data_IF_897626732325
#
_entry.id   IF_897626732325
#
_cell.length_a   1.000
_cell.length_b   1.000
_cell.length_c   1.000
_cell.angle_alpha   90.00
_cell.angle_beta   90.00
_cell.angle_gamma   90.00
#
_symmetry.space_group_name_H-M   'P 1'
#
loop_
_entity.id
_entity.type
_entity.pdbx_description
1 polymer ?
#
# COMPACT_ATOMS: atom_id res chain seq x y z
N UNK A 1 13.76 34.01 -44.04
CA UNK A 1 12.92 33.34 -43.31
C UNK A 1 13.80 32.48 -41.49
N UNK A 2 14.33 33.19 -41.06
CA UNK A 2 15.00 33.22 -39.73
C UNK A 2 14.68 34.11 -38.48
N UNK A 3 13.89 33.93 -37.83
CA UNK A 3 13.81 34.84 -36.99
C UNK A 3 12.40 34.63 -36.42
N UNK A 4 11.41 33.85 -35.76
CA UNK A 4 10.26 33.84 -35.70
C UNK A 4 10.33 33.09 -34.63
N UNK A 5 11.42 32.35 -33.20
CA UNK A 5 11.82 31.25 -32.75
C UNK A 5 12.04 31.76 -31.61
N UNK A 6 12.80 33.32 -31.22
CA UNK A 6 13.51 33.43 -30.15
C UNK A 6 12.96 34.35 -29.00
N UNK A 7 11.77 35.25 -29.31
CA UNK A 7 10.97 36.35 -28.07
C UNK A 7 10.04 35.94 -27.08
N UNK A 8 9.60 34.38 -27.18
CA UNK A 8 8.76 33.59 -25.97
C UNK A 8 9.73 33.00 -24.65
N UNK A 9 10.94 33.36 -24.80
CA UNK A 9 11.96 32.75 -23.38
C UNK A 9 12.54 33.48 -22.68
N UNK A 10 12.21 34.71 -22.45
CA UNK A 10 12.56 35.23 -21.54
C UNK A 10 11.70 34.94 -20.09
N UNK A 11 12.44 34.33 -18.91
CA UNK A 11 11.88 33.91 -17.67
C UNK A 11 11.53 32.33 -17.74
N UNK A 12 11.93 31.55 -18.75
CA UNK A 12 12.02 29.96 -18.73
C UNK A 12 13.19 29.27 -18.22
N UNK A 13 13.32 28.74 -16.78
CA UNK A 13 14.78 28.07 -16.76
C UNK A 13 15.00 27.20 -17.15
N UNK A 14 16.11 26.99 -17.24
CA UNK A 14 17.05 25.96 -17.78
C UNK A 14 16.42 24.42 -17.63
N UNK A 15 16.06 24.14 -16.56
CA UNK A 15 14.85 22.88 -16.55
C UNK A 15 13.89 23.01 -17.11
N UNK A 16 13.05 23.86 -17.04
CA UNK A 16 11.88 23.75 -18.04
C UNK A 16 11.84 23.73 -19.74
N UNK A 17 13.18 24.36 -19.50
CA UNK A 17 13.88 24.53 -21.35
C UNK A 17 14.29 22.93 -21.39
N UNK A 18 14.71 22.34 -20.56
CA UNK A 18 15.40 21.02 -20.85
C UNK A 18 13.99 20.00 -21.38
N UNK A 19 13.62 19.78 -19.93
CA UNK A 19 11.86 19.31 -20.05
C UNK A 19 10.92 18.95 -21.29
N UNK A 20 10.96 20.59 -21.78
CA UNK A 20 10.33 21.01 -22.87
C UNK A 20 10.67 20.60 -24.06
N UNK A 21 12.54 20.43 -24.76
CA UNK A 21 13.27 19.85 -25.86
C UNK A 21 13.48 18.12 -25.17
N UNK A 22 13.11 17.70 -24.31
CA UNK A 22 13.11 16.64 -24.29
C UNK A 22 12.26 15.52 -24.80
N UNK A 23 10.62 16.27 -24.96
CA UNK A 23 9.01 15.81 -25.46
C UNK A 23 9.54 16.68 -26.76
N UNK A 24 10.38 17.44 -27.46
CA UNK A 24 9.75 17.92 -28.81
C UNK A 24 9.57 16.87 -30.27
N UNK A 25 9.31 16.94 -31.07
CA UNK A 25 9.35 16.06 -32.05
C UNK A 25 10.97 15.54 -32.39
N UNK A 26 11.86 16.43 -32.27
CA UNK A 26 13.19 15.77 -32.57
C UNK A 26 13.90 15.84 -30.92
N UNK A 27 13.21 15.38 -30.03
CA UNK A 27 13.73 15.53 -28.64
C UNK A 27 14.12 14.30 -28.47
N UNK A 28 14.63 14.04 -27.43
CA UNK A 28 15.49 12.87 -26.37
C UNK A 28 14.54 11.84 -26.87
N UNK A 29 13.16 11.79 -26.66
CA UNK A 29 12.50 10.44 -27.21
C UNK A 29 12.08 10.35 -28.23
N UNK A 30 12.65 11.12 -29.68
CA UNK A 30 12.56 10.96 -30.98
C UNK A 30 13.33 9.80 -31.45
N UNK A 31 14.07 9.29 -30.45
CA UNK A 31 14.87 8.20 -30.60
C UNK A 31 14.61 6.81 -30.55
N UNK A 32 13.88 7.07 -29.18
CA UNK A 32 13.03 5.88 -28.72
C UNK A 32 12.18 5.19 -30.04
N UNK A 33 12.01 4.03 -30.59
CA UNK A 33 11.24 2.97 -31.10
C UNK A 33 9.78 3.32 -30.65
N UNK A 34 9.30 3.68 -31.30
CA UNK A 34 7.68 3.58 -31.18
C UNK A 34 7.29 4.86 -30.39
N UNK A 35 8.13 5.97 -30.49
CA UNK A 35 8.20 6.94 -29.72
C UNK A 35 7.03 7.76 -30.86
N UNK A 36 5.87 8.72 -30.32
CA UNK A 36 5.01 9.13 -31.05
C UNK A 36 5.43 11.20 -30.13
N UNK A 37 5.87 11.77 -30.88
CA UNK A 37 4.55 13.37 -30.26
C UNK A 37 3.92 13.43 -29.73
N UNK A 38 3.29 13.99 -28.62
CA UNK A 38 1.94 14.00 -28.26
C UNK A 38 2.11 15.10 -27.19
N UNK A 39 1.46 16.50 -27.87
CA UNK A 39 1.47 17.74 -27.14
C UNK A 39 0.91 17.90 -25.75
N UNK A 40 0.18 16.58 -25.52
CA UNK A 40 0.00 16.71 -24.11
C UNK A 40 0.03 15.96 -22.96
N UNK A 41 1.50 15.34 -23.31
CA UNK A 41 2.55 14.50 -22.97
C UNK A 41 3.40 15.40 -22.25
N UNK A 42 3.92 16.46 -23.07
CA UNK A 42 4.77 17.81 -23.48
C UNK A 42 3.84 18.69 -21.80
N UNK A 43 3.23 19.06 -22.71
CA UNK A 43 2.20 20.13 -21.95
C UNK A 43 2.25 19.38 -20.09
N UNK A 44 1.79 18.51 -19.75
CA UNK A 44 1.95 17.27 -18.45
C UNK A 44 3.07 17.80 -18.04
N UNK A 45 4.52 17.14 -18.54
CA UNK A 45 5.62 17.16 -18.54
C UNK A 45 5.88 18.52 -18.04
N UNK A 46 5.98 19.72 -18.59
CA UNK A 46 6.12 21.08 -18.08
C UNK A 46 5.25 21.79 -17.16
N UNK A 47 4.07 21.35 -16.54
CA UNK A 47 3.02 21.34 -15.65
C UNK A 47 3.86 21.14 -14.48
N UNK A 48 4.18 19.84 -14.38
CA UNK A 48 5.02 18.88 -13.54
C UNK A 48 6.63 19.70 -12.97
N UNK A 49 7.55 19.85 -13.87
CA UNK A 49 8.44 20.79 -13.88
C UNK A 49 8.11 22.25 -13.07
N UNK A 50 7.27 22.95 -13.48
CA UNK A 50 7.57 24.11 -12.94
C UNK A 50 6.74 23.65 -11.35
N UNK A 51 5.90 23.14 -10.93
CA UNK A 51 5.50 22.50 -9.67
C UNK A 51 6.64 22.34 -9.26
N UNK A 52 7.50 21.63 -9.53
CA UNK A 52 8.91 20.69 -8.47
C UNK A 52 9.29 22.47 -8.19
N UNK A 53 9.93 22.92 -9.06
CA UNK A 53 10.82 24.35 -8.91
C UNK A 53 10.18 25.20 -7.90
N UNK A 54 8.99 25.06 -7.78
CA UNK A 54 8.43 26.07 -6.64
C UNK A 54 7.90 25.55 -5.89
N UNK A 55 8.07 24.31 -5.48
CA UNK A 55 7.38 23.52 -4.18
C UNK A 55 6.57 23.69 -3.87
N UNK A 56 5.24 23.64 -4.67
CA UNK A 56 3.77 24.25 -5.54
C UNK A 56 3.16 22.16 -5.62
N UNK A 57 1.93 21.66 -5.05
CA UNK A 57 1.25 20.85 -5.46
C UNK A 57 0.61 20.98 -6.43
N UNK A 58 0.19 20.15 -7.27
CA UNK A 58 -0.63 20.01 -8.19
C UNK A 58 -1.26 19.15 -8.69
N UNK A 59 -2.34 19.37 -9.27
CA UNK A 59 -3.27 18.16 -9.94
C UNK A 59 -3.38 18.22 -10.68
N UNK A 60 -3.54 16.84 -11.84
CA UNK A 60 -3.46 16.69 -13.21
C UNK A 60 -4.12 15.16 -13.80
N UNK A 61 -5.54 15.95 -14.35
CA UNK A 61 -5.94 15.22 -14.98
C UNK A 61 -5.51 15.17 -16.72
N UNK A 62 -5.41 13.62 -16.57
CA UNK A 62 -4.68 13.77 -18.65
C UNK A 62 -5.04 12.18 -18.81
N UNK A 63 -5.96 12.38 -19.73
CA UNK A 63 -6.87 11.91 -20.35
C UNK A 63 -6.03 10.08 -20.76
N UNK A 64 -6.29 9.08 -21.66
CA UNK A 64 -6.17 7.98 -21.53
C UNK A 64 -5.14 8.24 -22.98
N UNK A 65 -3.77 7.36 -23.08
CA UNK A 65 -2.81 7.51 -23.97
C UNK A 65 -2.44 8.49 -23.93
N UNK A 66 -2.22 9.50 -23.04
CA UNK A 66 -1.36 11.25 -23.16
C UNK A 66 0.21 10.23 -22.81
N UNK A 67 0.24 9.52 -21.98
CA UNK A 67 1.73 9.07 -21.65
C UNK A 67 2.56 9.70 -20.39
N UNK A 68 1.14 9.14 -19.48
CA UNK A 68 1.07 9.70 -18.14
C UNK A 68 2.68 9.76 -17.83
N UNK A 69 3.04 8.03 -17.37
CA UNK A 69 4.31 7.87 -16.66
C UNK A 69 5.48 8.71 -17.33
N UNK A 70 5.84 9.14 -18.44
CA UNK A 70 6.87 9.66 -19.12
C UNK A 70 6.24 11.08 -18.63
N UNK A 71 5.70 11.50 -19.00
CA UNK A 71 5.25 12.67 -18.54
C UNK A 71 5.08 13.62 -16.96
N UNK A 72 5.56 12.24 -16.02
CA UNK A 72 5.78 13.04 -14.60
C UNK A 72 7.55 12.43 -14.57
N UNK A 73 7.20 10.96 -15.17
CA UNK A 73 9.03 10.55 -14.53
C UNK A 73 10.04 11.42 -14.63
N UNK A 74 10.17 11.87 -16.69
CA UNK A 74 11.25 12.48 -17.20
C UNK A 74 11.45 13.87 -15.93
N UNK A 75 10.47 14.78 -15.61
CA UNK A 75 10.71 15.72 -14.81
C UNK A 75 11.11 15.74 -13.44
N UNK A 76 10.41 14.57 -13.05
CA UNK A 76 10.91 14.08 -11.37
C UNK A 76 12.21 13.50 -11.54
N UNK A 77 12.68 12.59 -12.07
CA UNK A 77 13.91 11.84 -12.12
C UNK A 77 15.09 13.19 -12.36
N UNK A 78 14.98 13.89 -13.31
CA UNK A 78 15.73 14.92 -13.82
C UNK A 78 15.82 16.17 -12.79
N UNK A 79 15.03 16.11 -12.31
CA UNK A 79 14.95 17.55 -10.60
C UNK A 79 15.52 16.93 -9.20
N UNK A 80 15.39 15.39 -9.43
CA UNK A 80 15.67 14.58 -8.16
C UNK A 80 17.43 14.30 -8.13
N UNK A 81 17.91 14.13 -9.48
CA UNK A 81 19.34 14.28 -9.97
C UNK A 81 19.78 15.91 -9.77
N UNK A 82 19.10 16.83 -10.11
CA UNK A 82 19.98 18.59 -10.53
C UNK A 82 19.81 18.77 -8.99
N UNK A 83 18.52 18.60 -8.07
CA UNK A 83 18.67 19.91 -6.95
C UNK A 83 18.73 18.63 -5.73
N UNK A 84 19.45 17.75 -5.54
CA UNK A 84 19.33 16.08 -4.94
C UNK A 84 18.76 15.82 -3.81
N UNK A 85 17.38 16.25 -4.31
CA UNK A 85 16.34 15.65 -3.90
C UNK A 85 15.68 14.07 -4.34
N UNK A 86 14.80 13.33 -3.29
CA UNK A 86 14.55 12.21 -3.64
C UNK A 86 12.96 11.96 -4.42
N UNK A 87 12.75 11.37 -5.58
CA UNK A 87 11.65 11.21 -5.89
C UNK A 87 10.63 9.59 -5.09
N UNK A 88 9.30 10.24 -4.75
CA UNK A 88 8.61 9.27 -4.42
C UNK A 88 7.35 9.39 -5.16
N UNK A 89 7.61 7.88 -5.94
CA UNK A 89 6.40 7.91 -6.67
C UNK A 89 5.83 6.51 -6.51
N UNK A 90 4.50 6.93 -6.23
CA UNK A 90 3.30 5.94 -5.40
C UNK A 90 1.86 5.88 -6.17
N UNK A 91 1.63 4.51 -7.01
CA UNK A 91 0.55 4.08 -8.22
C UNK A 91 -0.39 3.05 -6.85
N UNK A 92 -1.25 2.96 -7.59
CA UNK A 92 -2.35 2.05 -6.78
C UNK A 92 -1.92 0.57 -6.82
N UNK A 93 -1.60 -0.15 -7.72
CA UNK A 93 -0.94 -1.66 -7.80
C UNK A 93 0.02 -2.05 -7.71
N UNK A 94 0.63 -3.23 -7.11
CA UNK A 94 1.64 -4.29 -7.40
C UNK A 94 2.23 -4.12 -8.90
N UNK A 95 1.10 -4.31 -9.86
CA UNK A 95 1.28 -4.23 -11.48
C UNK A 95 1.99 -3.09 -11.87
N UNK A 96 1.33 -2.14 -11.93
CA UNK A 96 1.63 -0.92 -11.70
C UNK A 96 3.03 -0.61 -11.47
N UNK A 97 3.50 -0.50 -10.34
CA UNK A 97 4.84 -0.18 -9.67
C UNK A 97 5.57 -1.60 -10.40
N UNK A 98 5.61 -2.58 -10.94
CA UNK A 98 6.11 -3.02 -11.70
C UNK A 98 6.48 -2.79 -12.76
N UNK A 99 5.70 -2.18 -13.43
CA UNK A 99 5.84 -1.65 -14.85
C UNK A 99 6.51 -0.34 -14.65
N UNK A 100 5.97 0.28 -13.68
CA UNK A 100 7.15 1.78 -13.36
C UNK A 100 8.84 1.28 -13.54
N UNK A 101 8.76 0.20 -12.42
CA UNK A 101 9.93 0.01 -12.25
C UNK A 101 10.87 -0.91 -13.14
N UNK A 102 10.22 -1.99 -13.77
CA UNK A 102 11.01 -2.60 -14.92
C UNK A 102 10.97 -2.68 -16.15
N UNK A 103 10.21 -1.66 -16.67
CA UNK A 103 9.73 -0.94 -18.09
C UNK A 103 10.20 0.51 -18.24
N UNK A 104 9.33 1.50 -17.47
CA UNK A 104 9.42 2.79 -17.78
C UNK A 104 10.76 3.62 -17.09
N UNK A 105 11.45 2.66 -15.90
CA UNK A 105 12.37 3.39 -15.57
C UNK A 105 13.82 3.18 -16.63
N UNK A 106 13.97 1.97 -17.31
CA UNK A 106 14.79 1.53 -17.54
C UNK A 106 14.93 2.37 -19.18
N UNK A 107 13.77 2.25 -19.67
CA UNK A 107 13.52 3.36 -21.16
C UNK A 107 14.11 4.84 -20.45
N UNK A 108 14.00 5.45 -19.16
CA UNK A 108 14.68 6.33 -19.19
C UNK A 108 15.60 6.94 -18.83
N UNK A 109 16.17 5.93 -18.30
CA UNK A 109 17.91 5.50 -18.23
C UNK A 109 18.53 5.28 -19.83
N UNK A 110 17.90 4.94 -20.28
CA UNK A 110 18.58 5.00 -21.63
C UNK A 110 18.39 6.12 -22.43
N UNK A 111 16.62 6.87 -22.51
CA UNK A 111 16.55 7.80 -23.23
C UNK A 111 17.55 8.94 -22.57
N UNK A 112 17.60 9.00 -21.20
CA UNK A 112 18.73 10.27 -20.71
C UNK A 112 20.27 9.90 -20.84
N UNK A 113 20.84 8.58 -20.97
CA UNK A 113 22.06 8.34 -21.24
C UNK A 113 22.60 8.32 -19.59
N UNK A 114 22.01 8.16 -18.54
CA UNK A 114 22.81 8.64 -17.25
C UNK A 114 21.60 7.56 -16.48
N UNK A 115 22.96 6.37 -15.59
CA UNK A 115 22.44 5.71 -14.73
C UNK A 115 22.10 6.80 -13.05
N UNK A 116 20.86 6.12 -12.59
CA UNK A 116 20.51 6.79 -11.44
C UNK A 116 19.84 5.59 -10.51
N UNK A 117 20.37 5.58 -9.27
CA UNK A 117 19.83 4.65 -8.16
C UNK A 117 17.71 4.73 -8.40
N UNK A 118 17.53 3.38 -8.53
CA UNK A 118 15.78 3.60 -8.47
C UNK A 118 15.88 2.32 -7.52
N UNK A 119 14.55 2.20 -6.49
CA UNK A 119 14.16 1.44 -5.88
C UNK A 119 12.50 0.93 -5.83
N UNK A 120 12.64 -0.12 -5.78
CA UNK A 120 10.99 -0.43 -5.62
C UNK A 120 10.70 -1.28 -4.44
N UNK A 121 9.55 -0.44 -3.40
CA UNK A 121 9.33 -1.14 -2.43
C UNK A 121 7.89 -1.40 -2.41
N UNK A 122 7.94 -2.58 -2.04
CA UNK A 122 6.54 -3.49 -1.48
C UNK A 122 6.06 -3.48 -0.19
N UNK A 123 4.71 -4.06 0.04
CA UNK A 123 4.36 -4.50 1.37
C UNK A 123 5.41 -4.96 2.42
N UNK A 124 5.78 -5.03 3.33
CA UNK A 124 6.39 -5.93 4.29
C UNK A 124 6.60 -7.62 3.87
N UNK A 125 4.74 -8.01 3.41
CA UNK A 125 4.55 -9.35 3.57
C UNK A 125 4.71 -10.23 2.02
N UNK A 126 4.58 -9.39 1.11
CA UNK A 126 5.46 -9.59 -0.04
C UNK A 126 7.08 -10.23 -0.42
N UNK A 127 8.18 -9.82 1.02
CA UNK A 127 9.38 -10.57 1.28
C UNK A 127 9.35 -11.73 1.73
N UNK A 128 10.29 -12.63 1.63
CA UNK A 128 10.76 -13.88 2.22
C UNK A 128 11.44 -13.55 3.72
N UNK A 129 10.97 -14.33 4.55
CA UNK A 129 11.96 -13.67 5.77
C UNK A 129 12.85 -15.05 6.35
N UNK A 130 13.98 -15.12 5.59
CA UNK A 130 14.99 -16.51 6.23
C UNK A 130 14.59 -17.32 7.36
N UNK A 131 14.44 -16.40 8.23
CA UNK A 131 14.30 -17.08 9.95
C UNK A 131 13.34 -17.43 9.91
N UNK A 132 11.97 -17.17 9.31
CA UNK A 132 10.83 -17.70 9.46
C UNK A 132 10.83 -18.94 8.77
N UNK A 133 11.84 -19.09 7.34
CA UNK A 133 11.56 -20.04 6.68
C UNK A 133 12.26 -21.15 6.95
N UNK A 134 13.57 -21.15 7.80
CA UNK A 134 14.23 -21.82 8.52
C UNK A 134 13.39 -22.70 9.71
N UNK A 135 12.59 -21.97 10.62
CA UNK A 135 11.41 -22.23 12.03
C UNK A 135 10.86 -23.43 10.71
N UNK A 136 9.91 -22.46 9.81
CA UNK A 136 8.80 -23.68 9.34
C UNK A 136 9.43 -24.90 8.78
N UNK A 137 10.79 -24.63 8.00
CA UNK A 137 11.21 -26.07 7.82
C UNK A 137 11.34 -26.87 8.92
N UNK A 138 12.27 -26.39 10.37
CA UNK A 138 12.70 -27.19 11.07
C UNK A 138 11.19 -28.07 11.95
N UNK A 139 10.32 -27.32 12.21
CA UNK A 139 8.42 -27.75 12.65
C UNK A 139 7.49 -28.24 11.52
N UNK A 140 8.13 -28.61 10.16
CA UNK A 140 7.89 -28.83 8.79
C UNK A 140 6.15 -29.88 9.49
N UNK A 141 6.80 -31.44 10.14
CA UNK A 141 5.70 -32.14 10.43
C UNK A 141 5.12 -31.80 11.15
N UNK A 142 5.07 -30.89 12.24
CA UNK A 142 3.96 -30.34 13.53
C UNK A 142 3.48 -28.76 12.60
N UNK A 143 3.78 -28.33 11.57
CA UNK A 143 3.21 -27.31 11.15
C UNK A 143 2.19 -26.87 10.07
N UNK A 144 2.65 -28.15 9.36
CA UNK A 144 2.02 -28.36 7.86
C UNK A 144 1.62 -29.94 7.40
N UNK A 145 0.62 -30.15 6.63
CA UNK A 145 0.23 -31.19 5.98
C UNK A 145 1.08 -31.85 5.20
N UNK A 146 0.84 -33.18 4.21
CA UNK A 146 1.93 -33.57 3.41
C UNK A 146 2.08 -32.52 2.21
N UNK A 147 0.89 -31.79 1.48
CA UNK A 147 0.87 -31.00 0.69
C UNK A 147 1.44 -29.45 0.81
N UNK A 148 1.39 -29.43 1.88
CA UNK A 148 2.24 -27.55 2.52
C UNK A 148 3.07 -28.06 2.55
N UNK A 149 4.24 -29.01 3.12
CA UNK A 149 5.35 -29.51 3.27
C UNK A 149 5.81 -29.62 2.19
N UNK A 150 5.27 -30.02 0.76
CA UNK A 150 5.53 -29.99 -0.36
C UNK A 150 5.89 -28.90 -1.31
N UNK A 151 5.11 -27.78 -0.76
CA UNK A 151 4.77 -26.28 -1.32
C UNK A 151 5.92 -25.40 -0.11
N UNK A 152 6.79 -25.72 0.95
CA UNK A 152 6.92 -25.21 1.48
C UNK A 152 8.18 -25.60 1.59
N UNK A 153 8.99 -26.50 0.72
CA UNK A 153 10.23 -27.18 0.20
C UNK A 153 10.47 -26.65 -1.42
N UNK A 154 9.43 -26.31 -1.73
CA UNK A 154 9.84 -25.43 -3.32
C UNK A 154 9.98 -24.10 -2.95
N UNK A 155 9.29 -23.35 -2.19
CA UNK A 155 9.60 -22.46 -1.28
C UNK A 155 11.14 -22.39 -0.85
N UNK A 156 11.81 -23.18 -0.28
CA UNK A 156 13.24 -23.29 0.16
C UNK A 156 14.00 -23.22 -1.31
N UNK A 157 13.89 -24.13 -2.40
CA UNK A 157 14.41 -24.21 -3.40
C UNK A 157 14.53 -23.17 -4.27
N UNK A 158 13.61 -21.87 -4.19
CA UNK A 158 13.65 -20.79 -4.97
C UNK A 158 14.63 -19.71 -3.89
N UNK A 159 14.09 -20.18 -2.84
CA UNK A 159 14.81 -19.17 -1.82
C UNK A 159 16.22 -19.08 -1.90
N UNK A 160 17.27 -20.20 -2.61
CA UNK A 160 18.33 -20.43 -2.71
C UNK A 160 18.97 -19.74 -3.96
N UNK A 161 17.79 -19.01 -4.67
CA UNK A 161 17.71 -18.40 -6.41
C UNK A 161 17.52 -17.22 -6.50
N UNK A 162 16.65 -16.97 -5.69
CA UNK A 162 15.95 -15.38 -5.81
C UNK A 162 16.95 -14.59 -5.53
N UNK A 163 16.59 -13.28 -6.16
CA UNK A 163 17.40 -12.06 -6.41
C UNK A 163 16.92 -11.06 -5.48
N UNK A 164 15.42 -10.59 -4.96
CA UNK A 164 15.30 -9.75 -4.64
C UNK A 164 14.01 -10.50 -3.11
N UNK A 165 13.90 -11.54 -3.39
CA UNK A 165 13.03 -12.44 -2.26
C UNK A 165 11.51 -12.10 -1.86
N UNK A 166 10.72 -11.30 -3.54
CA UNK A 166 9.80 -11.17 -3.32
C UNK A 166 8.46 -12.14 -4.19
N UNK A 167 7.70 -12.19 -3.62
CA UNK A 167 6.57 -12.79 -3.91
C UNK A 167 5.89 -13.09 -5.58
N UNK A 168 6.55 -11.87 -6.16
CA UNK A 168 5.86 -11.72 -7.20
C UNK A 168 7.46 -12.20 -8.31
N UNK A 169 8.86 -12.72 -7.79
CA UNK A 169 9.82 -13.39 -8.37
C UNK A 169 9.56 -14.58 -8.69
N UNK A 170 8.42 -15.11 -8.11
CA UNK A 170 8.81 -16.87 -7.92
C UNK A 170 7.68 -17.08 -8.84
N UNK A 171 8.19 -18.45 -9.27
CA UNK A 171 7.29 -18.61 -10.89
C UNK A 171 6.05 -19.76 -10.41
N UNK A 172 5.95 -20.16 -9.38
CA UNK A 172 4.84 -20.25 -8.69
C UNK A 172 4.03 -19.48 -7.82
N UNK A 173 2.43 -19.68 -7.28
CA UNK A 173 1.87 -19.11 -6.31
C UNK A 173 1.57 -19.87 -4.98
N UNK A 174 2.14 -19.62 -4.06
CA UNK A 174 2.26 -20.22 -2.91
C UNK A 174 0.75 -20.31 -2.37
N UNK A 175 0.45 -21.47 -1.40
CA UNK A 175 -0.76 -20.97 -0.77
C UNK A 175 -0.59 -19.87 0.34
N UNK A 176 -1.59 -19.21 0.61
CA UNK A 176 -1.45 -18.29 1.96
C UNK A 176 -1.24 -18.55 2.53
N UNK A 177 -1.49 -19.40 3.70
CA UNK A 177 -1.47 -20.16 4.50
C UNK A 177 -0.15 -20.45 4.37
N UNK A 178 0.77 -21.18 3.40
CA UNK A 178 2.06 -21.49 3.89
C UNK A 178 2.99 -20.40 3.49
N UNK A 179 2.74 -19.44 2.55
CA UNK A 179 3.32 -18.00 2.41
C UNK A 179 3.19 -17.03 3.50
N UNK A 180 2.35 -16.71 4.43
CA UNK A 180 1.81 -16.04 5.55
C UNK A 180 2.80 -16.71 6.52
N UNK A 181 2.95 -18.06 6.82
CA UNK A 181 4.07 -19.03 7.46
C UNK A 181 5.30 -18.43 7.14
N UNK A 182 6.14 -18.26 6.33
CA UNK A 182 7.59 -17.84 5.52
C UNK A 182 7.57 -15.96 5.20
N UNK A 183 6.92 -15.30 5.15
CA UNK A 183 6.90 -13.86 4.88
C UNK A 183 7.61 -13.15 5.94
N UNK A 184 8.03 -12.03 5.43
CA UNK A 184 8.67 -11.02 6.94
C UNK A 184 7.30 -10.43 7.17
N UNK A 185 7.51 -10.21 8.37
CA UNK A 185 6.75 -9.47 9.36
C UNK A 185 6.90 -8.77 10.09
N UNK A 186 5.85 -7.37 10.84
CA UNK A 186 6.64 -6.30 11.40
C UNK A 186 7.53 -6.89 12.76
N UNK A 187 6.65 -7.47 13.76
CA UNK A 187 7.82 -7.72 14.63
C UNK A 187 8.86 -8.75 14.95
N UNK A 188 8.37 -9.58 14.15
CA UNK A 188 9.56 -10.57 13.54
C UNK A 188 10.74 -10.56 13.13
N UNK A 189 10.82 -9.27 12.21
CA UNK A 189 11.57 -8.76 11.01
C UNK A 189 12.38 -7.89 11.16
N UNK A 190 13.32 -8.09 12.19
CA UNK A 190 14.65 -6.83 12.54
C UNK A 190 15.82 -6.76 11.98
N UNK A 191 16.71 -6.45 11.44
CA UNK A 191 18.28 -5.89 10.76
C UNK A 191 18.92 -6.99 12.12
N UNK A 192 18.62 -6.91 13.19
CA UNK A 192 19.07 -7.35 14.52
C UNK A 192 19.41 -9.03 14.32
N UNK A 193 18.02 -9.83 14.15
CA UNK A 193 17.49 -10.82 13.89
C UNK A 193 18.00 -11.66 12.76
N UNK A 194 17.53 -10.92 11.43
CA UNK A 194 17.58 -11.10 10.48
C UNK A 194 18.61 -10.81 9.12
N UNK A 195 19.71 -10.13 10.37
CA UNK A 195 21.09 -10.00 8.98
C UNK A 195 20.95 -9.55 8.00
N UNK A 196 21.78 -8.52 7.22
CA UNK A 196 22.05 -8.13 5.93
C UNK A 196 21.71 -8.79 5.00
N UNK A 197 21.52 -9.93 4.98
CA UNK A 197 20.60 -10.96 3.91
C UNK A 197 19.65 -11.02 3.71
N UNK A 198 18.43 -10.17 4.62
CA UNK A 198 17.33 -10.58 4.75
C UNK A 198 16.77 -9.49 3.64
N UNK A 199 15.75 -10.30 2.45
CA UNK A 199 15.42 -9.25 1.56
C UNK A 199 14.59 -8.15 1.86
N UNK A 200 13.42 -8.14 3.27
CA UNK A 200 12.71 -6.82 3.21
C UNK A 200 14.04 -5.64 3.41
N UNK A 201 14.95 -6.44 4.65
CA UNK A 201 15.99 -4.52 5.09
C UNK A 201 17.30 -4.52 3.81
N UNK A 202 17.26 -5.41 3.14
CA UNK A 202 17.79 -5.35 1.79
C UNK A 202 17.05 -4.28 1.03
N UNK A 203 16.02 -4.36 0.55
CA UNK A 203 15.35 -3.70 -0.35
C UNK A 203 14.92 -2.21 0.94
N UNK A 204 14.88 -2.06 1.96
CA UNK A 204 15.01 -0.93 2.35
C UNK A 204 16.03 -0.22 2.40
N UNK A 205 17.04 -0.83 2.84
CA UNK A 205 18.23 -0.23 2.30
C UNK A 205 18.53 0.48 1.15
N UNK A 206 18.32 -0.19 0.11
CA UNK A 206 18.15 0.38 -1.20
C UNK A 206 17.26 1.73 -1.20
N UNK A 207 16.03 1.01 -0.77
CA UNK A 207 15.10 2.75 -0.70
C UNK A 207 15.61 3.70 0.05
N UNK A 208 16.40 3.74 1.12
CA UNK A 208 17.22 4.91 1.62
C UNK A 208 18.13 5.65 0.83
N UNK A 209 18.86 4.64 -0.09
CA UNK A 209 19.94 5.03 -1.03
C UNK A 209 19.38 5.52 -2.34
N UNK A 210 17.94 4.88 -2.45
CA UNK A 210 17.62 5.61 -3.84
C UNK A 210 17.22 7.12 -4.36
N UNK A 211 17.56 7.36 -5.35
CA UNK A 211 17.01 9.14 -5.43
C UNK A 211 15.49 8.97 -6.44
N UNK A 212 15.01 7.60 -7.05
CA UNK A 212 13.71 7.20 -7.36
C UNK A 212 13.40 5.85 -6.39
N UNK A 213 11.77 6.01 -5.73
CA UNK A 213 11.78 5.24 -5.16
C UNK A 213 10.12 5.01 -5.79
N UNK A 214 9.66 4.01 -5.89
CA UNK A 214 8.69 3.43 -6.55
C UNK A 214 7.72 2.57 -5.58
N UNK A 215 6.55 2.60 -5.28
CA UNK A 215 5.60 2.18 -4.09
C UNK A 215 4.18 2.07 -4.36
N UNK A 216 3.59 1.59 -3.43
CA UNK A 216 2.06 1.54 -3.50
C UNK A 216 1.39 2.72 -2.88
N UNK A 217 0.31 3.53 -3.09
CA UNK A 217 -0.73 3.98 -2.30
C UNK A 217 -0.93 3.32 -0.74
N UNK A 218 -1.32 2.23 -0.40
CA UNK A 218 -1.31 1.71 0.90
C UNK A 218 0.03 1.57 1.48
N UNK A 219 0.99 1.31 1.17
CA UNK A 219 2.63 1.21 1.73
C UNK A 219 2.84 3.19 1.97
N UNK A 220 2.27 3.82 0.99
CA UNK A 220 2.82 5.25 1.31
C UNK A 220 2.27 5.87 2.27
N UNK A 221 0.54 5.96 2.31
CA UNK A 221 -0.08 6.81 3.34
C UNK A 221 0.34 5.70 4.88
N UNK A 222 0.37 4.56 4.83
CA UNK A 222 1.35 3.62 6.35
C UNK A 222 2.56 4.28 6.21
N UNK A 223 3.29 4.47 6.00
CA UNK A 223 4.31 4.67 5.98
C UNK A 223 4.42 6.67 6.53
N UNK A 224 3.58 7.13 5.79
CA UNK A 224 2.99 8.93 5.93
C UNK A 224 2.38 8.62 7.51
N UNK A 225 1.88 8.12 7.81
CA UNK A 225 0.81 7.67 8.86
C UNK A 225 2.08 7.69 10.24
N UNK A 226 3.29 6.75 9.85
CA UNK A 226 4.46 6.85 11.15
C UNK A 226 5.57 7.55 10.88
N UNK A 227 5.70 8.33 10.09
CA UNK A 227 6.44 9.41 10.01
C UNK A 227 5.95 11.08 11.12
N UNK A 228 5.02 10.53 11.77
CA UNK A 228 4.70 11.80 12.74
C UNK A 228 5.55 12.51 13.57
N UNK A 229 6.94 12.06 13.73
CA UNK A 229 7.57 12.45 14.47
C UNK A 229 8.70 13.32 14.41
N UNK A 230 8.68 13.91 13.28
CA UNK A 230 9.95 14.21 12.80
C UNK A 230 9.80 15.85 11.80
N UNK A 231 10.27 16.64 12.38
CA UNK A 231 10.33 18.09 11.50
C UNK A 231 11.25 18.20 10.36
N UNK A 232 11.91 17.55 10.42
CA UNK A 232 13.21 17.19 9.60
C UNK A 232 12.87 16.12 8.49
N UNK A 233 11.97 15.29 8.39
CA UNK A 233 11.44 14.38 7.95
C UNK A 233 10.57 14.70 6.52
N UNK A 234 10.96 14.03 5.19
CA UNK A 234 10.21 14.41 4.03
C UNK A 234 8.89 14.27 4.09
N UNK A 235 7.88 13.91 3.07
CA UNK A 235 7.04 13.22 3.08
C UNK A 235 6.64 11.85 3.89
N UNK A 236 8.14 11.04 3.54
CA UNK A 236 7.56 9.68 4.13
C UNK A 236 9.43 9.17 4.28
N UNK A 237 10.43 10.27 3.06
CA UNK A 237 11.81 10.49 3.31
C UNK A 237 12.32 11.74 3.32
N UNK A 238 13.43 12.52 3.56
CA UNK A 238 14.23 13.21 4.02
C UNK A 238 14.17 14.03 2.88
N UNK A 239 13.85 14.42 2.28
CA UNK A 239 14.40 15.94 1.07
C UNK A 239 13.17 15.12 -0.27
N UNK A 240 12.24 14.64 0.41
CA UNK A 240 11.40 14.16 -0.39
C UNK A 240 10.32 14.77 -1.46
N UNK A 241 10.30 14.59 -2.17
CA UNK A 241 8.53 15.24 -3.13
C UNK A 241 7.68 13.68 -3.41
N UNK A 242 6.59 13.94 -3.81
CA UNK A 242 5.69 12.88 -4.42
C UNK A 242 5.15 12.95 -5.31
N UNK A 243 4.97 11.66 -6.16
CA UNK A 243 3.51 11.88 -7.54
C UNK A 243 2.58 10.73 -6.66
N UNK A 244 1.54 10.60 -6.58
CA UNK A 244 0.24 9.75 -6.72
C UNK A 244 -0.22 10.03 -7.98
N UNK A 245 0.34 8.86 -8.73
CA UNK A 245 -0.72 8.10 -9.77
C UNK A 245 -1.51 6.95 -9.80
N UNK A 246 -2.76 7.60 -10.84
CA UNK A 246 -3.98 7.11 -10.31
C UNK A 246 -4.64 7.29 -9.15
N UNK A 247 -4.40 8.65 -8.77
CA UNK A 247 -4.98 9.85 -7.77
C UNK A 247 -6.32 9.66 -7.56
N UNK A 248 -7.32 9.28 -8.32
CA UNK A 248 -8.49 8.61 -7.71
C UNK A 248 -8.35 7.88 -6.40
N UNK A 249 -7.96 6.92 -6.35
CA UNK A 249 -8.68 5.74 -5.40
C UNK A 249 -7.31 6.65 -4.32
N UNK A 250 -6.91 7.56 -3.68
CA UNK A 250 -6.39 8.36 -2.71
C UNK A 250 -7.35 7.94 -1.34
N UNK A 251 -8.24 8.91 -1.74
CA UNK A 251 -9.47 8.85 -1.01
C UNK A 251 -9.31 7.86 0.13
N UNK A 252 -10.09 6.49 -0.71
CA UNK A 252 -10.19 5.67 -0.58
C UNK A 252 -9.26 4.66 0.35
N UNK A 253 -8.22 4.85 -0.29
CA UNK A 253 -6.91 3.90 0.39
C UNK A 253 -6.69 4.98 1.76
N UNK A 254 -6.37 6.23 1.81
CA UNK A 254 -6.07 6.92 2.98
C UNK A 254 -6.72 6.42 3.90
N UNK A 255 -8.13 7.16 3.79
CA UNK A 255 -9.42 6.45 4.76
C UNK A 255 -9.07 5.22 5.56
N UNK A 256 -8.85 4.01 4.74
CA UNK A 256 -8.88 2.76 5.20
C UNK A 256 -7.56 2.58 5.51
N UNK A 257 -6.18 3.29 5.53
CA UNK A 257 -4.91 3.44 5.97
C UNK A 257 -4.79 3.93 7.93
N UNK A 258 -5.71 5.25 7.32
CA UNK A 258 -5.69 5.77 8.57
C UNK A 258 -6.96 5.89 9.92
N UNK A 259 -7.79 4.30 9.09
CA UNK A 259 -9.09 4.09 9.99
C UNK A 259 -8.23 3.01 11.04
N UNK A 260 -9.43 2.05 11.52
CA UNK A 260 -9.32 0.78 12.19
C UNK A 260 -9.91 0.02 12.09
N UNK A 261 -9.57 -1.29 12.17
CA UNK A 261 -10.27 -2.46 11.40
C UNK A 261 -9.79 -3.90 12.58
N UNK A 262 -11.18 -4.38 13.71
CA UNK A 262 -10.71 -5.89 13.66
C UNK A 262 -12.06 -6.44 12.47
N UNK A 263 -10.58 -7.97 11.89
CA UNK A 263 -11.20 -8.76 11.36
C UNK A 263 -11.06 -10.04 11.85
N UNK A 264 -12.51 -10.71 11.73
CA UNK A 264 -13.00 -12.31 12.24
C UNK A 264 -11.82 -12.91 11.26
N UNK A 265 -11.54 -12.82 10.12
CA UNK A 265 -10.48 -14.38 9.90
C UNK A 265 -9.22 -13.75 10.15
N UNK A 266 -8.82 -12.41 9.58
CA UNK A 266 -7.50 -12.41 10.60
C UNK A 266 -7.10 -12.71 12.06
N UNK A 267 -8.26 -11.97 12.79
CA UNK A 267 -7.74 -12.92 14.12
C UNK A 267 -7.94 -14.30 14.68
N UNK A 268 -9.05 -15.02 13.60
CA UNK A 268 -8.82 -16.31 13.87
C UNK A 268 -7.67 -17.07 13.18
N UNK A 269 -7.00 -16.29 12.01
CA UNK A 269 -5.90 -17.22 11.26
C UNK A 269 -4.47 -16.58 12.59
N UNK A 270 -4.49 -16.00 13.34
CA UNK A 270 -3.45 -15.55 14.10
C UNK A 270 -3.33 -16.46 15.21
N UNK A 271 -4.90 -16.92 16.16
CA UNK A 271 -5.07 -18.08 16.93
C UNK A 271 -4.63 -19.25 16.36
N UNK A 272 -5.08 -19.68 14.96
CA UNK A 272 -4.97 -20.89 14.74
C UNK A 272 -3.59 -21.09 14.51
N UNK A 273 -2.82 -19.92 13.95
CA UNK A 273 -1.26 -20.39 13.75
C UNK A 273 -0.51 -20.01 15.41
N UNK A 274 -0.97 -19.72 16.03
CA UNK A 274 -0.22 -19.74 17.89
C UNK A 274 -1.01 -21.13 17.84
N UNK A 275 -2.02 -21.55 17.98
CA UNK A 275 -2.20 -23.21 18.35
C UNK A 275 -3.91 -23.59 17.55
N UNK A 276 -3.88 -24.53 17.14
CA UNK A 276 -4.87 -25.30 16.63
C UNK A 276 -5.07 -26.70 17.25
N UNK A 277 -6.63 -26.25 18.30
CA UNK A 277 -6.72 -27.57 19.16
C UNK A 277 -7.56 -28.51 18.02
N UNK A 278 -8.03 -28.64 17.13
CA UNK A 278 -8.24 -30.00 16.14
C UNK A 278 -7.16 -30.61 15.58
N UNK A 279 -5.62 -29.68 15.25
CA UNK A 279 -4.83 -30.41 14.87
C UNK A 279 -3.77 -30.74 15.65
N UNK A 280 -3.83 -30.04 16.90
CA UNK A 280 -2.53 -30.11 17.84
C UNK A 280 -1.47 -29.40 17.15
N UNK A 281 -1.13 -28.32 16.02
CA UNK A 281 -0.45 -28.18 15.63
C UNK A 281 -0.39 -26.22 16.08
N UNK A 282 0.93 -25.79 15.74
CA UNK A 282 0.80 -24.45 15.62
C UNK A 282 2.41 -23.85 16.38
N UNK A 283 2.66 -22.79 16.72
CA UNK A 283 4.05 -22.22 17.03
C UNK A 283 4.21 -22.13 18.42
N UNK A 284 3.25 -22.62 19.07
CA UNK A 284 3.04 -22.56 21.03
C UNK A 284 3.48 -24.20 20.78
N UNK A 285 2.86 -25.05 19.98
CA UNK A 285 3.07 -26.44 20.37
C UNK A 285 5.03 -26.84 20.68
N UNK A 286 5.85 -26.53 20.74
CA UNK A 286 7.03 -26.76 21.41
C UNK A 286 7.00 -26.35 22.74
N UNK A 287 6.34 -25.57 23.18
CA UNK A 287 6.16 -25.07 24.90
C UNK A 287 5.74 -26.02 25.81
N UNK A 288 5.08 -26.49 25.15
CA UNK A 288 4.14 -27.59 25.55
C UNK A 288 3.47 -27.04 27.15
N UNK A 289 3.22 -25.98 27.20
CA UNK A 289 2.78 -25.49 28.33
C UNK A 289 0.83 -25.14 27.57
N UNK A 290 -0.11 -26.46 28.87
CA UNK A 290 -1.40 -26.18 28.71
C UNK A 290 -2.67 -25.14 28.96
N UNK A 291 -2.14 -24.79 30.02
CA UNK A 291 -2.55 -23.22 29.88
C UNK A 291 -2.56 -22.17 29.01
N UNK A 292 -1.51 -22.49 28.06
CA UNK A 292 -1.40 -21.27 27.05
C UNK A 292 -2.19 -21.48 25.86
N UNK A 293 -2.44 -22.99 25.99
CA UNK A 293 -3.06 -23.82 24.79
C UNK A 293 -4.45 -23.02 24.99
N UNK A 294 -5.03 -23.85 26.50
CA UNK A 294 -6.32 -23.29 26.92
C UNK A 294 -6.74 -21.55 26.64
N UNK A 295 -5.84 -20.78 26.97
CA UNK A 295 -6.07 -19.35 26.65
C UNK A 295 -6.24 -18.98 24.97
N UNK A 296 -5.52 -19.59 24.12
CA UNK A 296 -5.47 -19.52 22.85
C UNK A 296 -6.66 -20.07 22.53
N UNK A 297 -7.46 -20.89 22.85
CA UNK A 297 -8.86 -21.54 22.73
C UNK A 297 -9.76 -20.43 23.21
N UNK A 298 -10.05 -20.29 24.82
CA UNK A 298 -10.98 -19.55 24.73
C UNK A 298 -11.03 -18.26 24.05
N UNK A 299 -9.71 -17.32 23.38
CA UNK A 299 -9.76 -16.21 22.89
C UNK A 299 -11.13 -17.00 21.31
N UNK A 300 -10.19 -17.76 20.76
CA UNK A 300 -11.14 -18.32 19.55
C UNK A 300 -12.30 -18.50 19.71
N UNK A 301 -12.94 -19.18 21.16
CA UNK A 301 -14.57 -19.32 21.48
C UNK A 301 -15.03 -17.88 21.47
N UNK A 302 -14.83 -16.92 22.34
CA UNK A 302 -14.84 -15.59 22.95
C UNK A 302 -15.01 -14.90 21.32
N UNK A 303 -14.08 -15.17 20.22
CA UNK A 303 -14.25 -14.07 19.25
C UNK A 303 -14.90 -14.95 18.32
N UNK A 304 -15.40 -16.13 18.03
CA UNK A 304 -16.75 -16.87 17.43
C UNK A 304 -18.14 -16.23 17.98
N UNK A 305 -18.04 -16.02 19.08
CA UNK A 305 -19.65 -15.80 19.92
C UNK A 305 -19.45 -14.07 19.81
N UNK A 306 -18.21 -13.46 19.95
CA UNK A 306 -18.39 -12.23 19.11
C UNK A 306 -19.04 -11.53 18.06
N UNK A 307 -18.31 -11.94 17.32
CA UNK A 307 -18.94 -11.71 15.64
C UNK A 307 -20.18 -12.48 15.07
N UNK A 308 -20.57 -13.67 15.99
CA UNK A 308 -21.93 -13.61 15.67
C UNK A 308 -23.02 -13.00 17.05
N UNK A 309 -22.63 -12.76 17.53
CA UNK A 309 -23.39 -11.78 18.53
C UNK A 309 -23.78 -10.43 17.81
N UNK A 310 -22.83 -9.82 17.42
CA UNK A 310 -22.46 -9.04 16.35
C UNK A 310 -23.12 -8.34 14.87
N UNK A 311 -23.26 -10.29 14.62
CA UNK A 311 -24.30 -10.09 13.21
C UNK A 311 -25.43 -10.18 13.71
N UNK A 312 -25.89 -10.66 14.52
CA UNK A 312 -27.39 -10.39 15.39
C UNK A 312 -28.07 -9.02 15.88
N UNK A 313 -27.25 -8.71 16.23
CA UNK A 313 -27.40 -7.34 17.02
C UNK A 313 -27.47 -6.21 15.75
N UNK A 314 -26.21 -6.31 15.25
CA UNK A 314 -26.16 -4.93 13.89
C UNK A 314 -27.40 -5.70 13.13
N UNK A 315 -27.95 -6.90 12.60
CA UNK A 315 -29.37 -6.24 11.72
C UNK A 315 -29.12 -6.96 10.25
N UNK A 316 -28.18 -7.54 10.02
CA UNK A 316 -28.31 -7.72 8.24
C UNK A 316 -28.57 -7.81 7.55
N UNK A 317 -29.71 -6.87 7.37
CA UNK A 317 -30.76 -7.47 6.52
C UNK A 317 -30.63 -7.77 5.20
N UNK A 318 -31.45 -8.98 5.48
CA UNK A 318 -31.32 -9.77 3.65
C UNK A 318 -29.79 -10.02 3.26
N UNK A 319 -29.56 -9.45 1.57
CA UNK A 319 -28.24 -9.66 1.34
C UNK A 319 -27.21 -8.12 1.01
N UNK A 320 -27.88 -7.44 2.41
CA UNK A 320 -26.89 -6.51 3.02
C UNK A 320 -25.18 -6.88 3.25
N UNK A 321 -24.55 -6.00 2.46
CA UNK A 321 -22.90 -6.76 2.85
C UNK A 321 -22.20 -5.90 4.10
N UNK A 322 -22.94 -4.47 4.21
CA UNK A 322 -22.28 -3.30 4.78
C UNK A 322 -23.52 -2.60 6.20
N UNK A 323 -23.46 -2.66 7.43
CA UNK A 323 -24.07 -1.83 8.20
C UNK A 323 -23.50 -1.24 8.87
N UNK A 324 -23.98 0.53 8.89
CA UNK A 324 -23.06 1.48 9.93
C UNK A 324 -23.72 1.35 11.23
N UNK A 325 -22.54 1.55 12.13
CA UNK A 325 -22.74 1.48 13.57
C UNK A 325 -22.84 2.97 13.91
N UNK A 326 -23.87 3.44 14.53
CA UNK A 326 -24.20 4.96 15.24
C UNK A 326 -24.07 5.13 16.44
N UNK A 327 -24.37 4.23 17.92
CA UNK A 327 -23.69 4.65 19.03
C UNK A 327 -22.96 3.37 19.37
N UNK A 328 -22.11 3.95 19.96
CA UNK A 328 -21.04 3.02 21.08
C UNK A 328 -21.55 1.46 21.92
N UNK A 329 -20.75 0.49 22.17
CA UNK A 329 -21.44 -0.74 22.98
C UNK A 329 -22.57 -1.52 22.23
N UNK A 330 -22.61 -1.40 20.53
CA UNK A 330 -23.59 -1.74 19.88
C UNK A 330 -23.49 -3.53 19.60
N UNK A 331 -22.61 -3.97 20.46
CA UNK A 331 -22.93 -5.33 21.23
C UNK A 331 -22.08 -5.62 22.28
N UNK A 332 -22.27 -7.10 22.70
CA UNK A 332 -21.35 -6.73 24.25
C UNK A 332 -20.09 -7.24 24.12
N UNK A 333 -19.25 -6.99 24.72
CA UNK A 333 -17.76 -7.01 24.61
C UNK A 333 -17.98 -8.10 25.40
N UNK A 334 -17.44 -9.50 24.79
CA UNK A 334 -17.16 -10.67 25.93
C UNK A 334 -15.64 -10.98 25.06
N UNK A 335 -14.43 -9.94 24.21
CA UNK A 335 -13.87 -10.68 23.53
C UNK A 335 -12.14 -9.99 24.67
N UNK A 336 -12.85 -8.43 25.03
CA UNK A 336 -11.49 -8.08 26.24
C UNK A 336 -10.99 -8.85 26.75
N UNK A 337 -11.85 -9.08 27.93
CA UNK A 337 -11.60 -10.32 29.21
C UNK A 337 -10.37 -11.16 28.51
N UNK A 338 -10.88 -12.22 27.63
CA UNK A 338 -9.45 -13.41 26.85
C UNK A 338 -8.53 -12.63 26.28
N UNK A 339 -8.72 -11.49 25.32
CA UNK A 339 -7.45 -11.00 24.84
C UNK A 339 -6.63 -10.55 25.97
N UNK A 340 -6.62 -10.11 26.74
CA UNK A 340 -6.56 -9.24 28.34
C UNK A 340 -5.50 -10.79 28.56
N UNK A 341 -6.25 -11.94 29.14
CA UNK A 341 -5.71 -13.08 29.95
C UNK A 341 -4.89 -14.02 28.92
N UNK A 342 -4.77 -14.09 27.45
CA UNK A 342 -4.41 -14.45 26.84
C UNK A 342 -2.63 -13.50 26.53
N UNK A 343 -2.85 -11.89 26.50
CA UNK A 343 -1.27 -11.08 26.55
C UNK A 343 -0.90 -11.04 27.98
N UNK A 344 -1.24 -11.41 28.89
CA UNK A 344 -0.62 -11.69 29.87
C UNK A 344 0.11 -12.67 29.66
N UNK A 345 -0.35 -14.25 29.86
CA UNK A 345 0.07 -15.54 29.46
C UNK A 345 1.06 -15.87 28.96
N UNK A 346 1.34 -15.07 27.34
CA UNK A 346 2.19 -14.66 26.52
C UNK A 346 3.35 -13.98 26.72
N UNK A 347 3.08 -13.14 27.93
CA UNK A 347 4.01 -12.07 28.58
C UNK A 347 4.85 -12.69 29.63
N UNK A 348 4.48 -13.61 30.52
CA UNK A 348 4.66 -14.33 31.19
C UNK A 348 5.67 -15.90 31.11
N UNK A 349 4.84 -16.40 29.70
CA UNK A 349 5.88 -17.49 29.47
C UNK A 349 7.03 -16.73 28.69
N UNK A 350 7.14 -15.79 27.50
CA UNK A 350 8.28 -14.87 27.38
C UNK A 350 9.69 -14.78 28.57
N UNK A 351 8.79 -14.55 29.57
CA UNK A 351 9.76 -14.11 30.57
C UNK A 351 10.43 -15.41 31.36
N UNK A 352 9.71 -16.42 31.08
CA UNK A 352 10.18 -18.28 31.29
C UNK A 352 11.87 -18.52 30.10
N UNK A 353 11.51 -18.21 28.93
CA UNK A 353 12.51 -18.18 27.95
C UNK A 353 13.67 -17.36 27.66
N UNK A 354 14.35 -17.77 28.87
CA UNK A 354 16.18 -16.49 29.21
C UNK A 354 17.08 -17.44 28.00
N UNK A 355 16.75 -18.57 27.75
CA UNK A 355 17.86 -18.72 26.87
C UNK A 355 17.65 -19.06 25.33
N UNK A 356 16.00 -18.64 24.88
CA UNK A 356 15.80 -18.90 23.81
C UNK A 356 15.04 -17.36 22.95
N UNK A 357 16.34 -16.90 22.74
CA UNK A 357 16.10 -15.67 22.11
C UNK A 357 14.67 -15.85 21.08
N UNK A 358 14.76 -16.52 20.19
CA UNK A 358 14.08 -16.69 19.28
C UNK A 358 12.59 -17.01 19.38
N UNK A 359 12.26 -17.90 20.55
CA UNK A 359 11.18 -18.06 21.02
C UNK A 359 10.60 -16.71 21.81
N UNK A 360 11.39 -16.14 22.69
CA UNK A 360 11.40 -15.19 23.19
C UNK A 360 10.85 -13.69 22.20
N UNK A 361 11.20 -13.74 21.01
CA UNK A 361 10.83 -12.96 20.06
C UNK A 361 9.47 -13.00 19.60
N UNK A 362 9.49 -14.53 19.14
CA UNK A 362 8.02 -15.06 18.75
C UNK A 362 7.08 -14.85 19.88
N UNK A 363 7.05 -15.08 20.76
CA UNK A 363 6.46 -14.61 22.14
C UNK A 363 5.39 -13.21 22.18
N UNK A 364 6.63 -12.13 21.94
CA UNK A 364 6.47 -10.88 22.05
C UNK A 364 5.95 -10.40 20.99
N UNK A 365 5.98 -10.99 19.57
CA UNK A 365 5.27 -10.96 18.14
C UNK A 365 3.92 -10.89 18.63
N UNK A 366 3.20 -12.16 19.35
CA UNK A 366 1.75 -12.93 19.60
C UNK A 366 1.56 -12.10 19.92
N UNK A 367 2.28 -11.59 21.47
CA UNK A 367 1.67 -10.92 22.24
C UNK A 367 1.28 -9.28 22.02
N UNK A 368 2.14 -8.37 20.92
CA UNK A 368 1.89 -7.47 20.16
C UNK A 368 0.73 -7.41 19.34
N UNK A 369 0.63 -8.48 18.70
CA UNK A 369 -0.72 -8.48 17.58
C UNK A 369 -1.98 -8.88 18.42
N UNK A 370 -2.21 -9.37 19.32
CA UNK A 370 -2.85 -9.60 20.48
C UNK A 370 -3.43 -7.99 21.42
N UNK A 371 -2.42 -7.29 21.40
CA UNK A 371 -2.71 -5.46 21.79
C UNK A 371 -2.91 -5.18 20.97
N UNK A 372 -2.74 -5.13 19.61
CA UNK A 372 -2.86 -4.56 18.70
C UNK A 372 -4.67 -4.88 18.18
N UNK A 373 -4.93 -6.21 18.24
CA UNK A 373 -6.55 -6.18 18.11
C UNK A 373 -7.31 -5.71 19.75
N UNK A 374 -6.82 -6.55 20.97
CA UNK A 374 -7.37 -5.30 21.71
C UNK A 374 -7.77 -3.54 21.87
N UNK A 375 -6.54 -3.26 21.44
CA UNK A 375 -6.78 -1.64 21.22
C UNK A 375 -7.89 -1.54 20.08
N UNK A 376 -7.80 -2.27 18.82
CA UNK A 376 -8.92 -2.18 17.58
C UNK A 376 -10.07 -2.18 18.14
N UNK A 377 -10.56 -3.26 18.94
CA UNK A 377 -11.66 -4.07 19.46
C UNK A 377 -12.10 -2.63 20.55
N UNK A 378 -11.20 -1.78 21.14
CA UNK A 378 -11.55 -1.10 22.06
C UNK A 378 -12.08 0.39 21.42
N UNK A 379 -11.07 0.44 20.37
CA UNK A 379 -11.94 1.68 19.49
C UNK A 379 -12.97 2.06 18.44
N UNK A 380 -13.42 0.43 18.11
CA UNK A 380 -14.27 0.34 18.20
C UNK A 380 -16.15 -0.18 18.64
N UNK A 381 -15.80 -0.40 19.98
CA UNK A 381 -16.60 -0.58 20.59
C UNK A 381 -16.92 0.81 21.32
N UNK A 382 -16.03 1.61 21.49
CA UNK A 382 -16.38 2.75 22.42
C UNK A 382 -16.88 4.05 21.44
N UNK A 383 -16.08 3.82 20.20
CA UNK A 383 -16.38 4.62 19.13
C UNK A 383 -15.43 6.35 19.75
N UNK A 384 -14.45 6.08 20.12
CA UNK A 384 -13.53 7.22 20.36
C UNK A 384 -13.14 8.57 19.44
N UNK A 385 -12.65 7.58 18.34
CA UNK A 385 -12.33 8.40 17.07
C UNK A 385 -13.41 9.80 16.24
N UNK A 386 -13.06 10.94 17.48
CA UNK A 386 -14.17 11.95 16.85
C UNK A 386 -13.73 12.26 15.29
N UNK A 387 -14.90 12.71 14.35
CA UNK A 387 -15.41 12.58 12.84
C UNK A 387 -14.91 11.11 12.17
N UNK A 388 -15.28 10.27 13.28
CA UNK A 388 -14.89 8.72 12.23
C UNK A 388 -16.14 8.48 11.28
N UNK A 389 -16.38 7.59 10.71
CA UNK A 389 -17.70 6.88 10.80
C UNK A 389 -17.37 5.18 10.80
N UNK A 390 -18.31 4.62 11.63
CA UNK A 390 -18.40 3.35 12.17
C UNK A 390 -18.89 2.30 11.47
N UNK A 391 -18.56 1.04 10.93
CA UNK A 391 -19.29 0.45 10.00
C UNK A 391 -19.03 -1.35 10.28
N UNK A 392 -19.81 -1.85 10.15
CA UNK A 392 -19.60 -3.69 10.12
C UNK A 392 -19.90 -4.37 8.28
N UNK A 393 -18.64 -4.72 8.14
CA UNK A 393 -18.98 -5.26 6.71
C UNK A 393 -18.43 -7.16 7.05
N UNK A 394 -19.86 -7.28 5.75
CA UNK A 394 -19.55 -9.12 5.58
C UNK A 394 -18.81 -9.31 4.26
N UNK A 395 -17.61 -10.34 4.24
CA UNK A 395 -16.95 -10.56 3.14
C UNK A 395 -17.09 -12.05 3.24
N UNK A 396 -16.20 -12.74 1.90
CA UNK A 396 -16.18 -13.75 1.70
C UNK A 396 -17.14 -14.64 0.99
N UNK A 397 -17.56 -15.78 0.55
CA UNK A 397 -18.45 -16.66 -0.02
C UNK A 397 -19.29 -16.85 1.29
N UNK A 398 -20.70 -16.47 0.96
CA UNK A 398 -21.67 -16.52 1.44
C UNK A 398 -21.89 -15.62 2.46
N UNK A 399 -20.82 -14.60 2.44
CA UNK A 399 -20.96 -13.50 3.78
C UNK A 399 -20.66 -13.92 4.72
N UNK A 400 -20.01 -15.09 4.75
CA UNK A 400 -19.62 -15.86 6.58
C UNK A 400 -18.15 -15.17 7.58
N UNK A 401 -17.64 -14.15 6.94
CA UNK A 401 -16.59 -13.72 7.15
C UNK A 401 -16.90 -12.19 7.82
N UNK A 402 -16.73 -11.53 8.86
CA UNK A 402 -17.28 -10.09 9.56
C UNK A 402 -15.55 -9.26 9.46
N UNK A 403 -16.02 -8.07 9.35
CA UNK A 403 -15.02 -7.18 9.87
C UNK A 403 -15.97 -5.57 10.46
N UNK A 404 -15.45 -5.29 11.87
CA UNK A 404 -15.60 -3.85 12.31
C UNK A 404 -15.01 -3.02 11.87
N UNK A 405 -14.93 -1.88 10.90
CA UNK A 405 -14.03 -0.69 10.61
C UNK A 405 -14.84 0.48 11.20
N UNK A 406 -13.18 1.40 11.38
CA UNK A 406 -13.73 3.06 11.57
C UNK A 406 -12.67 3.79 10.12
N UNK A 407 -13.30 4.80 9.60
CA UNK A 407 -12.46 5.77 9.26
C UNK A 407 -12.82 7.22 9.33
N UNK A 408 -12.08 7.89 9.04
CA UNK A 408 -12.54 9.33 9.35
C UNK A 408 -13.48 9.68 8.09
N UNK A 409 -14.32 10.77 8.19
CA UNK A 409 -15.16 11.13 7.14
C UNK A 409 -14.60 11.97 6.30
N UNK A 410 -14.05 12.74 6.95
CA UNK A 410 -12.65 13.95 6.14
C UNK A 410 -11.25 13.91 6.14
N UNK A 411 -11.17 12.93 5.05
CA UNK A 411 -9.98 12.63 5.13
C UNK A 411 -9.24 13.62 4.48
N UNK A 412 -9.86 14.82 3.74
CA UNK A 412 -9.28 16.03 2.89
C UNK A 412 -8.38 16.93 4.13
N UNK A 413 -9.37 16.81 5.35
CA UNK A 413 -8.37 18.18 6.65
C UNK A 413 -7.02 17.27 6.47
N UNK A 414 -6.75 15.91 6.75
CA UNK A 414 -5.37 15.78 7.04
C UNK A 414 -4.76 15.49 6.03
N UNK A 415 -5.04 14.79 4.93
CA UNK A 415 -4.57 15.34 3.53
C UNK A 415 -3.93 16.59 3.45
N UNK A 416 -4.76 17.51 3.33
CA UNK A 416 -4.31 19.65 3.01
C UNK A 416 -3.20 19.36 4.12
N UNK A 417 -3.34 19.18 5.43
CA UNK A 417 -1.95 19.24 6.23
C UNK A 417 -0.76 18.54 5.73
N UNK A 418 -1.40 17.07 5.72
CA UNK A 418 0.41 16.41 5.27
C UNK A 418 0.74 16.39 4.08
N UNK A 419 -0.23 16.38 2.98
CA UNK A 419 0.65 16.36 1.98
C UNK A 419 0.47 17.91 0.73
N UNK A 420 -0.20 19.33 1.29
CA UNK A 420 -0.68 20.50 0.24
C UNK A 420 -0.10 21.82 1.73
N UNK A 421 -0.22 21.60 2.68
CA UNK A 421 0.72 22.25 3.40
C UNK A 421 1.75 22.55 3.88
N UNK A 422 2.69 21.72 3.53
CA UNK A 422 4.25 21.32 3.93
C UNK A 422 4.96 21.94 3.53
N UNK A 423 4.61 22.83 2.35
CA UNK A 423 5.61 23.47 1.35
C UNK A 423 6.47 22.62 0.46
N UNK A 424 5.59 21.59 0.21
CA UNK A 424 6.95 20.81 -1.09
C UNK A 424 5.85 20.37 -2.10
N UNK A 425 6.39 19.71 -2.94
CA UNK A 425 5.63 19.43 -4.02
C UNK A 425 4.81 17.83 -4.12
N UNK A 426 3.65 17.88 -3.88
CA UNK A 426 2.92 16.97 -4.09
C UNK A 426 1.88 16.97 -5.42
N UNK A 427 2.45 15.99 -6.52
CA UNK A 427 1.49 15.89 -8.07
C UNK A 427 0.66 14.54 -7.59
N UNK A 428 -0.25 14.95 -7.49
CA UNK A 428 -1.77 14.13 -7.75
C UNK A 428 -1.98 14.36 -9.85
N UNK A 429 -2.04 12.64 -10.11
CA UNK A 429 -2.52 12.66 -11.44
C UNK A 429 -2.97 11.02 -11.92
N UNK A 430 -4.04 11.50 -12.51
CA UNK A 430 -5.61 10.52 -13.39
C UNK A 430 -6.08 10.54 -14.54
N UNK A 431 -6.47 9.36 -14.59
CA UNK A 431 -6.73 9.76 -16.12
C UNK A 431 -8.21 10.55 -15.97
N UNK A 432 -8.68 10.00 -14.60
CA UNK A 432 -10.45 10.52 -14.44
C UNK A 432 -10.36 11.16 -13.16
N UNK A 433 -10.16 12.39 -12.93
CA UNK A 433 -10.38 13.44 -11.75
C UNK A 433 -11.57 14.20 -11.44
N UNK A 434 -11.77 14.84 -12.83
CA UNK A 434 -12.99 15.44 -12.72
C UNK A 434 -14.66 14.61 -12.85
N UNK A 435 -15.39 15.40 -12.08
CA UNK A 435 -16.56 14.32 -12.75
C UNK A 435 -17.93 15.16 -13.56
N UNK A 436 -17.19 15.84 -15.16
CA UNK A 436 -17.88 16.47 -15.78
C UNK A 436 -17.37 17.55 -15.68
N UNK A 437 -17.16 18.51 -14.51
CA UNK A 437 -16.83 19.83 -14.75
C UNK A 437 -15.20 20.08 -14.60
N UNK A 438 -14.75 21.03 -15.62
CA UNK A 438 -13.43 21.16 -15.73
C UNK A 438 -12.25 21.57 -14.56
N UNK A 439 -13.07 21.67 -13.96
CA UNK A 439 -12.66 22.49 -12.53
C UNK A 439 -11.88 21.38 -11.35
N UNK A 440 -12.27 19.76 -11.39
CA UNK A 440 -11.93 18.89 -10.68
C UNK A 440 -11.75 19.35 -9.40
N UNK A 441 -12.94 19.93 -9.06
CA UNK A 441 -13.98 20.44 -7.29
C UNK A 441 -13.85 19.60 -6.22
N UNK A 442 -14.91 18.75 -6.93
CA UNK A 442 -15.49 17.40 -5.97
C UNK A 442 -13.89 16.79 -5.37
N UNK A 443 -13.20 16.09 -6.74
CA UNK A 443 -11.90 15.78 -6.02
C UNK A 443 -11.45 16.20 -5.17
N UNK A 444 -11.12 17.74 -5.62
CA UNK A 444 -10.08 18.15 -4.85
C UNK A 444 -10.50 18.44 -3.72
N UNK A 445 -11.86 18.40 -3.03
CA UNK A 445 -13.20 18.97 -2.10
C UNK A 445 -12.31 17.82 -1.14
N UNK A 446 -12.70 16.46 -1.85
CA UNK A 446 -12.36 15.44 -1.16
C UNK A 446 -11.27 14.81 -0.60
N UNK A 447 -9.58 15.32 -1.02
CA UNK A 447 -8.43 15.28 -0.75
C UNK A 447 -8.05 16.89 -0.44
N UNK A 448 -8.58 17.20 0.05
CA UNK A 448 -8.03 18.53 0.52
C UNK A 448 -7.68 18.95 -0.12
N UNK A 449 -7.36 19.31 -1.61
CA UNK A 449 -6.66 20.26 -2.55
C UNK A 449 -7.23 21.15 -3.15
N UNK A 450 -8.30 22.31 -2.43
CA UNK A 450 -9.06 23.09 -3.27
C UNK A 450 -8.20 24.33 -3.53
N UNK A 451 -7.42 24.63 -2.95
CA UNK A 451 -6.06 25.40 -3.40
C UNK A 451 -5.29 25.01 -4.28
N UNK A 452 -5.03 24.13 -4.70
CA UNK A 452 -4.22 23.55 -5.37
C UNK A 452 -3.99 23.60 -6.96
N UNK A 453 -2.96 23.82 -7.70
CA UNK A 453 -3.35 24.52 -8.88
C UNK A 453 -3.95 23.50 -9.87
N UNK A 454 -4.68 23.29 -10.73
CA UNK A 454 -5.22 22.12 -11.22
C UNK A 454 -4.99 22.26 -13.24
N UNK A 455 -4.76 21.19 -13.56
CA UNK A 455 -4.91 21.48 -15.24
C UNK A 455 -4.96 19.55 -15.64
N UNK A 456 -6.04 20.37 -16.64
CA UNK A 456 -6.83 19.20 -17.53
C UNK A 456 -6.48 19.09 -18.65
N UNK A 457 -5.85 17.74 -19.22
CA UNK A 457 -5.17 17.35 -20.41
C UNK A 457 -6.14 16.60 -21.04
N UNK A 458 -6.47 16.85 -22.05
CA UNK A 458 -7.67 15.84 -22.98
C UNK A 458 -6.91 14.72 -23.42
N UNK A 459 -7.27 13.80 -24.41
CA UNK A 459 -7.17 12.77 -24.95
C UNK A 459 -6.58 12.62 -25.93
N UNK A 460 -5.47 12.50 -26.32
CA UNK A 460 -4.75 12.59 -27.97
C UNK A 460 -5.40 11.79 -29.33
N UNK A 461 -6.20 11.08 -28.41
CA UNK A 461 -7.42 10.44 -29.78
C UNK A 461 -8.25 11.06 -30.13
N UNK A 462 -8.42 10.87 -31.31
CA UNK A 462 -9.96 11.67 -32.24
C UNK A 462 -10.60 10.63 -32.30
N UNK A 463 -11.31 10.24 -31.05
CA UNK A 463 -12.70 9.07 -31.16
C UNK A 463 -13.78 9.57 -31.91
N UNK A 464 -13.74 10.61 -32.71
CA UNK A 464 -14.95 10.41 -34.11
C UNK A 464 -14.46 9.60 -35.11
N UNK A 465 -13.04 9.10 -35.23
CA UNK A 465 -12.50 8.64 -36.44
C UNK A 465 -11.86 7.53 -35.78
N UNK A 466 -11.65 7.34 -34.38
CA UNK A 466 -10.97 5.92 -33.90
C UNK A 466 -11.78 4.74 -33.41
N UNK A 467 -13.06 5.85 -32.60
CA UNK A 467 -14.12 4.90 -31.98
C UNK A 467 -15.26 4.58 -32.84
N UNK A 468 -15.73 3.30 -32.84
CA UNK A 468 -16.96 2.77 -32.92
C UNK A 468 -17.71 2.08 -32.40
N UNK A 469 -19.00 3.20 -31.64
CA UNK A 469 -19.70 3.01 -30.44
C UNK A 469 -20.99 2.03 -31.43
N UNK A 470 -21.10 0.75 -30.94
CA UNK A 470 -22.17 -0.20 -31.81
C UNK A 470 -22.98 -0.01 -30.87
N UNK A 471 -24.43 0.56 -30.17
CA UNK A 471 -25.53 0.33 -29.01
C UNK A 471 -26.50 -1.48 -30.32
N UNK A 472 -26.54 -2.55 -29.48
CA UNK A 472 -27.60 -3.41 -29.96
C UNK A 472 -28.71 -2.92 -28.69
N UNK A 473 -29.39 -2.75 -29.70
CA UNK A 473 -31.21 -2.95 -28.78
C UNK A 473 -31.55 -3.85 -29.02
N UNK A 474 -31.63 -4.59 -27.46
CA UNK A 474 -32.01 -6.35 -27.55
C UNK A 474 -33.06 -5.61 -26.53
N UNK A 475 -34.31 -6.30 -26.60
CA UNK A 475 -35.37 -7.09 -26.23
C UNK A 475 -35.51 -7.68 -25.46
N UNK A 476 -35.21 -7.41 -23.70
CA UNK A 476 -35.58 -7.73 -22.83
C UNK A 476 -36.40 -9.27 -22.82
N UNK A 477 -37.41 -9.37 -23.75
CA UNK A 477 -38.58 -10.26 -23.79
C UNK A 477 -38.23 -11.60 -24.82
N UNK A 478 -36.70 -11.54 -25.25
CA UNK A 478 -36.62 -12.96 -25.75
C UNK A 478 -34.75 -13.38 -25.13
N UNK A 479 -34.78 -13.20 -23.32
CA UNK A 479 -34.01 -14.18 -23.03
C UNK A 479 -34.65 -14.89 -22.13
#
# INVERSE_FOLDING_TARGET
MKAAGEEGMEGVSAFEAYVHRAFAPDGLFSRARDFEYREEQQSMALAVARALQVDAPLLVEAGTGVGKSLGYLLPAVKFALDFDRKAVISTHTINLQEQLFNKDIPLLRTALGIDFSAALLKGRQNYLCHTRLRRALAQMDSLFTQGEAAELKRIQDWALRTQDGTLSDMAFRPSSKVWAMVCSEPHACSMRHCGPSCPYQAARKRVLEAKVVVLNHTLFFGLMAQAEDSEEAGFVFPGDFVILDEAHMIENIAARQLGVQLSEPHLSYELLRMYNPRTHKGLLKPLNNPSLFQRVQDVMDASGLFFQNARDDLGFAGSGKIVRILQPEWSQDILSQPLMELIGELKTEREKQEENAAVKDELADMAARMEEAQASLKVLMDMTEEGHVYWAERSGPDGRNMSVCSAPVEVGDILRERLFSAGRSAILTSATLGTGDADMSYFAGRVGAESVRKLQIGSPFNYREQMRLIVARLSLIHI
#
